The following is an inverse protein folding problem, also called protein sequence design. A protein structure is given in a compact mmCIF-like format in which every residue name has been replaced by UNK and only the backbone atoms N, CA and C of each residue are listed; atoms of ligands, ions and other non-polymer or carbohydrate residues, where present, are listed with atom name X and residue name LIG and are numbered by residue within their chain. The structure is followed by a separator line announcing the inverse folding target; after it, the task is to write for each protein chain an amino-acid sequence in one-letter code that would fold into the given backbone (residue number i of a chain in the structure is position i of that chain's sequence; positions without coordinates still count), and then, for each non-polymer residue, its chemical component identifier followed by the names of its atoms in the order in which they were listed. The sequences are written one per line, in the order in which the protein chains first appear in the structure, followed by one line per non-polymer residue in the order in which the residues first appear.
data_IF_220717257837
#
_entry.id   IF_220717257837
#
_cell.length_a   1.000
_cell.length_b   1.000
_cell.length_c   1.000
_cell.angle_alpha   90.00
_cell.angle_beta   90.00
_cell.angle_gamma   90.00
#
_symmetry.space_group_name_H-M   'P 1'
#
loop_
_entity.id
_entity.type
_entity.pdbx_description
1 polymer ?
#
# COMPACT_ATOMS: atom_id res chain seq x y z
N UNK A 1 -50.13 -7.53 -18.44
CA UNK A 1 -49.23 -7.99 -17.22
C UNK A 1 -47.82 -8.53 -17.85
N UNK A 2 -46.85 -8.23 -18.48
CA UNK A 2 -45.21 -8.58 -18.56
C UNK A 2 -44.71 -7.80 -17.73
N UNK A 3 -44.53 -8.43 -16.30
CA UNK A 3 -43.25 -8.02 -15.37
C UNK A 3 -41.85 -8.25 -16.39
N UNK A 4 -41.39 -6.96 -16.44
CA UNK A 4 -39.89 -7.17 -16.79
C UNK A 4 -39.23 -7.10 -15.11
N UNK A 5 -38.35 -8.59 -15.12
CA UNK A 5 -37.60 -8.72 -14.29
C UNK A 5 -36.40 -8.47 -14.50
N UNK A 6 -36.66 -7.40 -13.56
CA UNK A 6 -34.79 -6.27 -13.24
C UNK A 6 -33.79 -7.35 -12.75
N UNK A 7 -33.08 -7.73 -13.79
CA UNK A 7 -31.95 -8.53 -12.56
C UNK A 7 -30.86 -7.15 -11.94
N UNK A 8 -31.15 -6.69 -10.67
CA UNK A 8 -30.09 -6.25 -10.31
C UNK A 8 -28.54 -6.84 -10.09
N UNK A 9 -27.74 -6.67 -10.92
CA UNK A 9 -26.55 -6.88 -10.18
C UNK A 9 -26.02 -6.33 -9.74
N UNK A 10 -25.64 -7.74 -8.21
CA UNK A 10 -24.96 -7.69 -7.20
C UNK A 10 -23.62 -7.04 -7.45
N UNK A 11 -23.48 -5.65 -6.81
CA UNK A 11 -21.49 -5.09 -7.26
C UNK A 11 -21.00 -5.98 -6.61
N UNK A 12 -20.07 -6.27 -7.11
CA UNK A 12 -19.24 -7.10 -6.24
C UNK A 12 -18.55 -6.05 -5.41
N UNK A 13 -19.05 -6.16 -4.38
CA UNK A 13 -17.92 -5.11 -3.16
C UNK A 13 -16.66 -5.48 -2.97
N UNK A 14 -15.87 -4.74 -3.64
CA UNK A 14 -14.48 -4.98 -3.62
C UNK A 14 -14.26 -4.65 -2.44
N UNK A 15 -13.00 -6.21 -2.18
CA UNK A 15 -12.69 -6.36 -0.71
C UNK A 15 -10.64 -6.46 -0.94
N UNK A 16 -10.29 -5.74 -0.42
CA UNK A 16 -8.76 -6.04 -0.54
C UNK A 16 -8.36 -7.59 0.14
N UNK A 17 -7.16 -7.37 -0.62
CA UNK A 17 -5.97 -8.64 -0.56
C UNK A 17 -5.35 -8.39 0.21
N UNK A 18 -4.50 -9.41 1.60
CA UNK A 18 -3.12 -9.19 1.88
C UNK A 18 -1.90 -8.71 0.86
N UNK A 19 -1.69 -7.57 1.23
CA UNK A 19 -0.48 -6.80 0.34
C UNK A 19 -0.74 -6.00 -0.90
N UNK A 20 -2.12 -5.68 -1.08
CA UNK A 20 -2.58 -4.84 -1.98
C UNK A 20 -1.93 -3.45 -1.11
N UNK A 21 -1.76 -3.17 -2.37
CA UNK A 21 -0.85 -1.52 -2.28
C UNK A 21 -1.82 -0.63 -2.71
N UNK A 22 -2.16 0.65 -1.56
CA UNK A 22 -3.13 1.68 -1.66
C UNK A 22 -1.82 2.78 -1.75
N UNK A 23 -2.59 3.51 -2.43
CA UNK A 23 -1.87 4.97 -2.91
C UNK A 23 -3.17 6.08 -2.85
N UNK A 24 -2.56 7.00 -2.51
CA UNK A 24 -3.61 8.25 -2.22
C UNK A 24 -2.68 9.26 -3.46
N UNK A 25 -3.77 10.26 -3.64
CA UNK A 25 -2.62 11.82 -3.38
C UNK A 25 -2.83 12.41 -2.51
N UNK A 26 -1.84 13.22 -2.69
CA UNK A 26 -1.57 14.07 -1.81
C UNK A 26 -0.64 15.26 -1.75
N UNK A 27 -0.04 16.05 -0.97
CA UNK A 27 0.68 17.18 -1.10
C UNK A 27 2.29 16.61 -1.31
N UNK A 28 3.04 17.54 -1.88
CA UNK A 28 4.33 17.11 -2.25
C UNK A 28 5.09 17.51 -1.23
N UNK A 29 5.69 16.82 -0.43
CA UNK A 29 6.76 16.51 0.90
C UNK A 29 7.95 15.95 0.65
N UNK A 30 9.09 16.97 0.22
CA UNK A 30 9.97 16.48 -0.77
C UNK A 30 10.06 15.40 -1.65
N UNK A 31 9.21 15.93 -2.87
CA UNK A 31 9.18 14.82 -3.61
C UNK A 31 8.25 13.80 -3.90
N UNK A 32 7.69 13.59 -2.26
CA UNK A 32 6.67 12.39 -2.66
C UNK A 32 5.54 13.13 -3.08
N UNK A 33 4.70 12.90 -3.95
CA UNK A 33 3.36 12.98 -3.94
C UNK A 33 2.65 11.43 -3.18
N UNK A 34 2.10 12.43 -2.58
CA UNK A 34 1.10 11.54 -1.95
C UNK A 34 1.47 10.17 -0.71
N UNK A 35 0.09 9.37 -0.07
CA UNK A 35 0.19 8.51 1.16
C UNK A 35 0.33 7.61 0.08
N UNK A 36 0.83 6.64 1.37
CA UNK A 36 0.54 4.79 1.14
C UNK A 36 0.26 4.05 1.94
N UNK A 37 -0.11 3.19 1.72
CA UNK A 37 0.00 2.22 3.21
C UNK A 37 -0.62 0.51 2.31
N UNK A 38 -0.23 -0.21 3.45
CA UNK A 38 -0.46 -1.81 2.73
C UNK A 38 -1.82 -2.90 2.96
N UNK A 39 -2.07 -3.25 2.49
CA UNK A 39 -3.77 -4.71 3.47
C UNK A 39 -2.41 -5.02 3.85
N UNK A 40 -3.08 -5.33 5.63
CA UNK A 40 -2.69 -6.56 6.39
C UNK A 40 -3.52 -7.97 6.00
N UNK A 41 -4.58 -7.74 5.49
CA UNK A 41 -6.06 -8.60 4.94
C UNK A 41 -7.14 -7.99 4.32
N UNK A 42 -8.38 -8.42 4.87
CA UNK A 42 -9.35 -7.71 4.03
C UNK A 42 -10.49 -6.39 4.44
N UNK A 43 -9.68 -5.88 5.51
CA UNK A 43 -10.22 -4.53 5.65
C UNK A 43 -8.77 -4.28 6.88
N UNK A 44 -8.04 -4.09 6.94
CA UNK A 44 -7.12 -3.31 7.71
C UNK A 44 -5.95 -3.35 6.91
N UNK A 45 -5.57 -1.39 7.10
CA UNK A 45 -4.22 -1.16 6.18
C UNK A 45 -3.20 -0.84 7.40
N UNK A 46 -1.92 -0.89 7.06
CA UNK A 46 -0.90 -0.57 7.91
C UNK A 46 -0.07 0.49 7.05
N UNK A 47 0.23 2.14 7.77
CA UNK A 47 0.88 2.98 7.73
C UNK A 47 1.51 3.66 8.26
N UNK A 48 2.22 4.60 7.76
CA UNK A 48 2.87 5.83 8.95
C UNK A 48 2.88 6.88 7.97
N UNK A 49 2.18 8.23 8.79
CA UNK A 49 1.97 9.15 8.14
C UNK A 49 3.03 10.52 8.24
N UNK A 50 3.24 10.85 9.17
CA UNK A 50 4.49 12.18 9.10
C UNK A 50 5.55 12.34 10.04
N UNK A 51 6.18 13.29 10.25
CA UNK A 51 7.49 13.30 11.35
C UNK A 51 6.85 13.26 12.96
N UNK A 52 7.75 12.01 13.25
CA UNK A 52 7.55 11.39 14.81
C UNK A 52 6.60 10.81 15.27
N UNK A 53 5.43 10.81 14.02
CA UNK A 53 4.36 9.19 14.51
C UNK A 53 5.10 7.59 14.50
N UNK A 54 4.77 6.80 14.93
CA UNK A 54 5.12 5.55 14.78
C UNK A 54 3.95 4.49 13.57
N UNK A 55 4.37 3.79 13.16
CA UNK A 55 3.66 3.20 12.84
C UNK A 55 1.90 2.69 12.86
N UNK A 56 1.07 3.07 12.24
CA UNK A 56 -0.47 2.56 12.91
C UNK A 56 -0.95 1.63 11.72
N UNK A 57 -2.02 0.90 12.39
CA UNK A 57 -3.31 0.04 11.76
C UNK A 57 -4.84 0.92 11.95
N UNK A 58 -5.31 0.81 10.27
CA UNK A 58 -6.52 1.36 10.64
C UNK A 58 -7.86 0.45 10.03
N UNK A 59 -8.60 0.67 10.09
CA UNK A 59 -9.48 -0.04 9.00
C UNK A 59 -9.59 1.05 7.44
N UNK A 60 -9.58 -0.15 6.71
CA UNK A 60 -9.66 0.64 4.76
C UNK A 60 -10.93 1.58 5.14
N UNK A 61 -11.92 1.38 5.50
CA UNK A 61 -13.19 2.29 5.38
C UNK A 61 -12.28 3.85 6.20
N UNK A 62 -12.00 3.72 7.21
CA UNK A 62 -11.67 4.74 8.11
C UNK A 62 -10.82 5.32 7.29
N UNK A 63 -9.64 4.09 6.37
CA UNK A 63 -8.54 5.92 5.46
C UNK A 63 -9.13 5.42 4.73
N UNK A 64 -10.04 5.43 3.88
CA UNK A 64 -11.32 6.46 2.66
C UNK A 64 -11.57 7.31 2.93
N UNK A 65 -12.29 7.43 4.06
CA UNK A 65 -12.53 8.42 4.77
C UNK A 65 -11.61 9.53 4.79
N UNK A 66 -10.48 9.38 5.49
CA UNK A 66 -9.49 10.32 5.25
C UNK A 66 -8.71 10.64 4.73
N UNK A 67 -8.64 10.19 3.78
CA UNK A 67 -7.45 10.45 2.66
C UNK A 67 -8.01 10.58 1.43
N UNK A 68 -9.50 9.68 0.65
CA UNK A 68 -10.35 10.13 -0.30
C UNK A 68 -11.55 10.72 -0.18
N UNK A 69 -12.25 10.26 0.96
CA UNK A 69 -13.71 11.17 1.16
C UNK A 69 -13.43 12.19 1.37
N UNK A 70 -12.92 12.76 2.17
CA UNK A 70 -13.23 14.31 3.17
C UNK A 70 -11.82 14.76 2.60
N UNK A 71 -10.75 14.70 1.52
CA UNK A 71 -9.88 15.07 0.85
C UNK A 71 -10.67 15.67 -0.91
N UNK A 72 -11.82 14.65 -1.14
CA UNK A 72 -12.31 14.95 -1.97
C UNK A 72 -10.66 14.33 -3.25
N UNK A 73 -10.13 13.42 -3.50
CA UNK A 73 -9.49 13.35 -3.92
C UNK A 73 -9.17 11.50 -4.23
N UNK A 74 -8.62 11.08 -5.02
CA UNK A 74 -8.16 9.86 -5.55
C UNK A 74 -7.75 8.65 -4.59
N UNK A 75 -8.02 7.27 -4.66
CA UNK A 75 -7.27 6.68 -3.98
C UNK A 75 -6.90 5.17 -5.30
N UNK A 76 -5.90 4.86 -5.33
CA UNK A 76 -5.54 3.55 -6.42
C UNK A 76 -5.32 2.48 -5.65
N UNK A 77 -5.63 1.36 -5.69
CA UNK A 77 -5.50 -0.15 -5.24
C UNK A 77 -4.96 -0.77 -6.14
N UNK A 78 -3.44 -1.08 -5.88
CA UNK A 78 -2.60 -2.12 -6.85
C UNK A 78 -2.39 -3.08 -6.07
N UNK A 79 -2.55 -4.21 -7.08
CA UNK A 79 -2.19 -5.78 -6.46
C UNK A 79 -1.29 -6.37 -7.31
N UNK A 80 -0.05 -7.29 -6.68
CA UNK A 80 1.09 -7.88 -7.31
C UNK A 80 0.46 -8.91 -8.16
N UNK A 81 0.70 -8.91 -9.63
CA UNK A 81 -0.50 -10.77 -9.93
C UNK A 81 0.64 -11.83 -9.67
N UNK A 82 1.84 -11.68 -9.17
CA UNK A 82 2.88 -12.71 -8.87
C UNK A 82 1.73 -13.53 -7.61
N UNK A 83 1.81 -14.94 -7.45
CA UNK A 83 0.99 -16.36 -6.64
C UNK A 83 1.69 -15.96 -5.43
N UNK A 84 0.77 -15.36 -4.27
CA UNK A 84 1.16 -15.50 -2.61
C UNK A 84 1.78 -14.61 -2.83
N UNK A 85 2.28 -13.24 -3.72
CA UNK A 85 3.52 -12.41 -3.40
C UNK A 85 3.21 -11.22 -2.02
N UNK A 86 1.32 -11.05 -2.25
CA UNK A 86 0.59 -10.37 -1.15
C UNK A 86 0.52 -10.62 -0.05
N UNK A 87 0.42 -11.93 0.00
CA UNK A 87 -0.08 -12.69 1.53
C UNK A 87 1.68 -12.37 2.10
N UNK A 88 2.72 -13.27 1.49
CA UNK A 88 4.45 -12.65 2.24
C UNK A 88 4.61 -11.77 2.62
N UNK A 89 4.28 -10.40 1.70
CA UNK A 89 4.04 -9.07 2.00
C UNK A 89 3.59 -8.72 3.04
N UNK A 90 2.37 -8.71 3.10
CA UNK A 90 1.31 -8.29 4.37
C UNK A 90 2.20 -9.04 5.50
N UNK A 91 2.51 -10.72 5.57
CA UNK A 91 2.81 -11.17 7.11
C UNK A 91 4.02 -10.44 7.16
N UNK A 92 4.84 -10.14 6.38
CA UNK A 92 6.09 -9.67 6.54
C UNK A 92 6.07 -8.06 7.10
N UNK A 93 5.40 -7.37 6.74
CA UNK A 93 4.69 -5.59 7.54
C UNK A 93 4.01 -6.45 8.46
N UNK A 94 3.36 -7.16 8.83
CA UNK A 94 2.65 -7.06 10.17
C UNK A 94 3.87 -7.78 11.32
N UNK A 95 4.54 -8.72 11.15
CA UNK A 95 5.63 -9.20 11.86
C UNK A 95 6.66 -7.60 12.51
N UNK A 96 6.93 -7.24 11.02
CA UNK A 96 7.97 -6.04 11.54
C UNK A 96 7.88 -4.93 11.79
N UNK A 97 5.82 -4.28 11.43
CA UNK A 97 5.42 -2.65 11.91
C UNK A 97 4.94 -3.05 12.92
N UNK A 98 3.36 -3.34 12.56
CA UNK A 98 2.22 -3.90 13.09
C UNK A 98 2.96 -3.26 14.88
N UNK A 99 2.45 -2.57 15.43
CA UNK A 99 2.36 -1.82 16.60
C UNK A 99 3.52 -1.90 17.30
N UNK A 100 4.49 -1.34 16.24
CA UNK A 100 5.83 -1.67 16.18
C UNK A 100 6.36 0.38 16.84
N UNK A 101 7.92 0.37 17.44
CA UNK A 101 8.23 1.67 18.23
C UNK A 101 8.91 2.56 17.16
N UNK A 102 8.98 2.25 15.99
CA UNK A 102 9.77 2.82 14.69
C UNK A 102 9.52 4.22 14.24
N UNK A 103 9.87 4.86 14.07
CA UNK A 103 10.02 6.24 13.93
C UNK A 103 9.76 6.86 12.57
N UNK A 104 8.55 7.42 12.01
CA UNK A 104 8.55 8.48 10.96
C UNK A 104 9.93 9.26 10.55
N UNK A 105 10.91 8.36 9.39
CA UNK A 105 11.49 9.42 8.97
C UNK A 105 11.80 9.01 7.53
N UNK A 106 12.46 10.13 6.60
CA UNK A 106 12.33 9.98 5.04
C UNK A 106 13.95 9.52 5.43
N UNK A 107 14.60 8.16 5.00
CA UNK A 107 15.88 8.15 4.98
C UNK A 107 16.42 7.20 3.93
N UNK A 108 18.01 7.26 3.63
CA UNK A 108 18.37 6.90 2.40
C UNK A 108 18.48 5.48 2.34
N UNK A 109 18.95 5.05 3.90
CA UNK A 109 19.14 3.68 4.49
C UNK A 109 17.88 2.72 4.23
N UNK A 110 17.68 2.27 3.45
CA UNK A 110 16.68 1.27 2.47
C UNK A 110 16.10 0.17 3.80
N UNK A 111 17.38 -0.19 4.10
CA UNK A 111 17.72 -1.84 5.05
C UNK A 111 16.93 -1.61 6.49
N UNK A 112 17.51 -0.45 7.20
CA UNK A 112 17.25 -0.48 8.57
C UNK A 112 15.44 -0.02 8.23
N UNK A 113 14.76 -0.83 9.84
CA UNK A 113 13.52 -0.74 10.29
C UNK A 113 13.59 0.72 11.38
N UNK A 114 14.86 0.76 11.95
CA UNK A 114 14.19 2.22 13.21
C UNK A 114 13.64 3.26 12.52
N UNK A 115 13.82 3.79 11.23
CA UNK A 115 13.08 5.08 10.55
C UNK A 115 12.73 4.50 9.38
N UNK A 116 11.51 4.93 9.08
CA UNK A 116 10.66 4.56 7.69
C UNK A 116 9.64 5.12 7.39
N UNK A 117 9.43 5.04 6.68
CA UNK A 117 8.37 6.07 5.93
C UNK A 117 6.96 5.34 5.30
N UNK A 118 6.03 6.07 4.66
CA UNK A 118 5.11 5.14 4.44
C UNK A 118 5.41 3.80 3.15
N UNK A 119 5.90 4.23 2.13
CA UNK A 119 6.49 3.54 0.53
C UNK A 119 7.63 2.92 1.17
N UNK A 120 8.28 2.99 2.09
CA UNK A 120 9.95 1.68 2.87
C UNK A 120 8.97 0.98 3.10
N UNK A 121 7.93 0.57 4.38
CA UNK A 121 7.32 -0.22 4.70
C UNK A 121 7.41 -1.15 4.03
N UNK A 122 6.16 -0.71 2.52
CA UNK A 122 6.36 -2.12 1.53
C UNK A 122 6.83 -2.24 0.56
N UNK A 123 8.40 -1.45 0.13
CA UNK A 123 9.44 -1.69 -0.53
C UNK A 123 10.02 -2.84 0.73
N UNK A 124 10.03 -3.06 1.71
CA UNK A 124 10.81 -3.98 2.57
C UNK A 124 9.66 -4.77 2.49
N UNK A 125 8.91 -4.89 3.06
CA UNK A 125 7.36 -5.82 2.90
C UNK A 125 7.51 -7.01 1.54
N UNK A 126 7.77 -6.35 0.24
CA UNK A 126 8.00 -6.57 -0.83
C UNK A 126 9.37 -7.85 -1.18
N UNK A 127 10.43 -6.68 -1.06
CA UNK A 127 11.74 -7.30 -0.93
C UNK A 127 12.20 -8.49 -0.04
N UNK A 128 11.54 -8.20 1.51
CA UNK A 128 12.52 -8.77 2.10
C UNK A 128 11.20 -10.30 2.61
N UNK A 129 9.86 -9.73 2.32
CA UNK A 129 9.28 -10.82 2.75
C UNK A 129 8.45 -11.59 1.66
N UNK A 130 8.66 -11.03 -0.02
CA UNK A 130 8.51 -11.96 -0.94
C UNK A 130 9.69 -12.62 -1.81
N UNK A 131 10.59 -11.68 -1.79
CA UNK A 131 11.94 -12.35 -2.95
C UNK A 131 12.69 -10.35 -3.05
N UNK A 132 14.12 -10.76 -2.75
CA UNK A 132 15.34 -9.59 -2.92
C UNK A 132 14.76 -9.20 -4.28
N UNK A 133 14.38 -9.78 -5.71
CA UNK A 133 14.21 -9.81 -6.89
C UNK A 133 12.43 -9.31 -7.28
N UNK A 134 11.91 -8.52 -6.49
CA UNK A 134 10.71 -8.38 -6.62
C UNK A 134 10.28 -6.99 -6.82
N UNK A 135 11.73 -5.93 -6.69
CA UNK A 135 11.87 -4.30 -6.63
C UNK A 135 13.20 -4.21 -7.18
N UNK A 136 13.08 -4.19 -8.39
CA UNK A 136 14.53 -3.00 -9.16
C UNK A 136 15.03 -2.09 -8.53
N UNK A 137 15.88 -2.18 -7.21
CA UNK A 137 16.08 -0.98 -6.50
C UNK A 137 17.35 -0.20 -7.08
N UNK A 138 17.70 -0.46 -8.15
CA UNK A 138 19.41 -0.02 -8.88
C UNK A 138 19.43 0.79 -8.77
N UNK A 139 20.00 1.93 -7.72
CA UNK A 139 20.24 3.59 -7.98
C UNK A 139 19.19 4.61 -6.89
N UNK A 140 17.83 3.22 -6.55
CA UNK A 140 17.02 3.85 -5.40
C UNK A 140 17.40 4.77 -4.16
N UNK A 141 17.52 5.88 -3.93
CA UNK A 141 18.06 6.51 -2.33
C UNK A 141 16.86 6.93 -1.75
N UNK A 142 15.87 6.83 -2.23
CA UNK A 142 14.23 6.91 -1.62
C UNK A 142 13.10 6.75 -2.72
N UNK A 143 12.64 5.79 -1.93
CA UNK A 143 11.36 5.08 -2.94
C UNK A 143 10.07 6.38 -2.91
N UNK A 144 9.86 7.17 -3.64
CA UNK A 144 8.66 7.58 -3.65
C UNK A 144 7.02 6.58 -4.04
N UNK A 145 5.92 6.97 -3.99
CA UNK A 145 5.04 6.00 -4.49
C UNK A 145 5.10 5.67 -5.83
N UNK A 146 5.06 6.74 -6.95
CA UNK A 146 5.03 6.23 -7.99
C UNK A 146 6.46 4.97 -8.38
N UNK A 147 7.56 5.58 -7.77
CA UNK A 147 8.65 5.00 -8.24
C UNK A 147 8.53 3.78 -7.56
N UNK A 148 8.16 3.35 -6.47
CA UNK A 148 7.25 1.84 -6.09
C UNK A 148 6.84 0.87 -7.06
N UNK A 149 5.64 1.62 -7.44
CA UNK A 149 4.82 1.16 -8.17
C UNK A 149 6.03 0.32 -9.80
N UNK A 150 6.53 1.67 -10.21
CA UNK A 150 7.38 1.56 -11.71
C UNK A 150 8.72 0.42 -11.93
N UNK A 151 9.26 0.31 -10.27
CA UNK A 151 9.87 -0.82 -9.96
C UNK A 151 10.17 -2.41 -9.64
N UNK A 152 8.84 -2.45 -9.64
CA UNK A 152 8.30 -3.89 -9.77
C UNK A 152 8.94 -4.68 -11.07
N UNK A 153 9.37 -5.74 -10.72
CA UNK A 153 9.90 -6.50 -11.71
C UNK A 153 8.91 -6.98 -12.38
N UNK A 154 8.74 -7.93 -13.76
CA UNK A 154 8.04 -7.51 -14.67
C UNK A 154 7.02 -9.46 -14.25
N UNK A 155 8.04 -10.37 -13.93
CA UNK A 155 7.55 -11.39 -12.88
C UNK A 155 6.03 -11.03 -11.99
N UNK A 156 6.40 -9.77 -11.04
CA UNK A 156 6.15 -9.15 -10.08
C UNK A 156 4.98 -8.13 -10.21
N UNK A 157 4.55 -8.13 -11.42
CA UNK A 157 4.10 -6.56 -11.93
C UNK A 157 2.95 -6.03 -11.10
N UNK A 158 2.45 -4.77 -10.81
CA UNK A 158 1.66 -4.57 -10.50
C UNK A 158 0.37 -4.01 -11.29
N UNK A 159 -1.19 -4.64 -10.67
CA UNK A 159 -2.42 -4.46 -11.39
C UNK A 159 -3.28 -3.41 -10.48
N UNK A 160 -3.52 -2.56 -11.33
CA UNK A 160 -4.36 -1.30 -10.78
C UNK A 160 -5.99 -2.13 -11.00
N UNK A 161 -6.24 -2.74 -9.42
CA UNK A 161 -7.96 -3.48 -9.21
C UNK A 161 -9.00 -2.68 -8.92
N UNK A 162 -8.73 -1.50 -8.56
CA UNK A 162 -9.61 -0.25 -7.79
C UNK A 162 -9.06 0.76 -8.16
N UNK A 163 -10.18 1.56 -8.34
CA UNK A 163 -9.97 3.32 -8.04
C UNK A 163 -11.35 3.58 -7.56
N UNK A 164 -11.02 4.70 -6.28
CA UNK A 164 -12.12 5.94 -5.78
C UNK A 164 -12.08 7.01 -5.99
#
# INVERSE_FOLDING_TARGET
MSSTSSSSGKGNDFKLQPGDIILTKGPVLFGFFGHSSIALDHDTVLQIEGPGDKPITESFESFKQRFGVKKNDWIKVYRCEYPNAGQKAADWAKAHYKNSDKTYLVTLNLKSERFTYCTKIIYQAYKYGVSKDTINDHGLLIISPYALVDNFNNDYRLKLVKKY
#
